data_IF_132816216109
#
_entry.id   IF_132816216109
#
_cell.length_a   1.000
_cell.length_b   1.000
_cell.length_c   1.000
_cell.angle_alpha   90.00
_cell.angle_beta   90.00
_cell.angle_gamma   90.00
#
_symmetry.space_group_name_H-M   'P 1'
#
loop_
_entity.id
_entity.type
_entity.pdbx_description
1 polymer ?
#
# COMPACT_ATOMS: atom_id res chain seq x y z
N UNK A 1 31.41 42.93 4.47
CA UNK A 1 29.48 42.90 4.47
C UNK A 1 29.29 41.51 3.42
N UNK A 2 28.61 41.27 5.15
CA UNK A 2 27.33 39.81 4.28
C UNK A 2 27.14 39.28 3.00
N UNK A 3 28.08 37.52 3.16
CA UNK A 3 26.98 36.27 2.28
C UNK A 3 26.10 36.02 3.23
N UNK A 4 24.70 36.29 2.70
CA UNK A 4 23.50 35.21 3.42
C UNK A 4 23.65 34.23 2.76
N UNK A 5 23.61 32.91 3.50
CA UNK A 5 23.52 32.25 2.92
C UNK A 5 21.82 32.01 3.18
N UNK A 6 21.16 31.91 2.28
CA UNK A 6 19.48 31.10 1.79
C UNK A 6 19.45 29.44 1.57
N UNK A 7 19.80 29.11 2.88
CA UNK A 7 19.14 27.38 3.21
C UNK A 7 17.44 27.47 2.74
N UNK A 8 17.39 27.01 1.44
CA UNK A 8 15.84 27.23 1.25
C UNK A 8 15.82 25.93 1.44
N UNK A 9 15.12 25.30 2.51
CA UNK A 9 14.32 23.99 2.74
C UNK A 9 13.81 23.58 1.36
N UNK A 10 14.23 22.21 0.91
CA UNK A 10 14.15 21.37 0.20
C UNK A 10 12.68 20.86 0.15
N UNK A 11 11.73 20.51 1.38
CA UNK A 11 10.32 20.92 1.50
C UNK A 11 9.40 21.72 0.94
N UNK A 12 9.90 22.92 0.35
CA UNK A 12 9.42 23.97 -0.21
C UNK A 12 8.98 23.52 -1.74
N UNK A 13 10.13 23.39 -2.36
CA UNK A 13 10.00 22.77 -3.75
C UNK A 13 9.13 21.87 -4.28
N UNK A 14 8.77 20.88 -3.28
CA UNK A 14 8.20 19.62 -3.53
C UNK A 14 6.47 20.50 -3.28
N UNK A 15 6.20 21.29 -2.60
CA UNK A 15 4.53 21.58 -2.56
C UNK A 15 4.54 22.37 -3.86
N UNK A 16 5.69 23.24 -4.32
CA UNK A 16 5.41 24.19 -5.64
C UNK A 16 5.23 22.97 -7.14
N UNK A 17 5.70 22.01 -6.95
CA UNK A 17 5.27 21.50 -7.92
C UNK A 17 4.29 20.45 -8.00
N UNK A 18 3.28 20.51 -6.91
CA UNK A 18 2.41 19.67 -6.85
C UNK A 18 0.95 20.51 -7.01
N UNK A 19 1.30 21.92 -6.66
CA UNK A 19 0.09 22.82 -6.56
C UNK A 19 -0.03 23.32 -7.95
N UNK A 20 0.96 22.85 -9.17
CA UNK A 20 0.83 23.32 -10.61
C UNK A 20 0.50 22.02 -11.30
N UNK A 21 0.30 20.78 -11.00
CA UNK A 21 -0.30 19.44 -11.44
C UNK A 21 -1.50 19.44 -11.66
N UNK A 22 -1.80 20.48 -10.37
CA UNK A 22 -3.49 20.50 -10.03
C UNK A 22 -4.58 21.17 -10.85
N UNK A 23 -3.80 22.16 -11.45
CA UNK A 23 -4.67 23.43 -13.00
C UNK A 23 -5.09 22.86 -14.02
N UNK A 24 -4.34 21.56 -14.36
CA UNK A 24 -4.49 21.13 -15.68
C UNK A 24 -5.77 20.14 -16.18
N UNK A 25 -6.22 20.07 -14.99
CA UNK A 25 -7.31 19.11 -15.14
C UNK A 25 -9.39 19.33 -14.96
N UNK A 26 -9.18 20.86 -14.77
CA UNK A 26 -10.24 21.42 -14.75
C UNK A 26 -11.16 22.02 -15.36
N UNK A 27 -10.24 22.24 -17.11
CA UNK A 27 -10.70 23.09 -17.61
C UNK A 27 -11.58 22.37 -18.94
N UNK A 28 -12.08 20.65 -18.96
CA UNK A 28 -12.65 20.03 -19.83
C UNK A 28 -13.93 20.05 -19.51
N UNK A 29 -14.55 20.68 -18.16
CA UNK A 29 -15.94 20.03 -17.97
C UNK A 29 -17.23 21.76 -18.19
N UNK A 30 -16.64 22.47 -18.94
CA UNK A 30 -17.78 23.66 -19.13
C UNK A 30 -17.93 23.57 -20.52
N UNK A 31 -18.93 22.70 -21.63
CA UNK A 31 -19.39 22.67 -22.65
C UNK A 31 -20.88 24.04 -21.64
N UNK A 32 -21.16 24.59 -22.42
CA UNK A 32 -22.25 25.57 -22.17
C UNK A 32 -23.33 25.73 -22.59
N UNK A 33 -24.24 25.56 -21.87
CA UNK A 33 -25.98 25.39 -21.72
C UNK A 33 -26.12 26.39 -22.64
N UNK A 34 -27.43 25.93 -23.76
CA UNK A 34 -28.28 26.51 -24.28
C UNK A 34 -29.34 26.09 -24.35
N UNK A 35 -30.57 26.41 -23.40
CA UNK A 35 -32.18 26.22 -23.06
C UNK A 35 -32.95 26.67 -24.43
N UNK A 36 -33.81 25.76 -24.93
CA UNK A 36 -35.72 25.86 -25.60
C UNK A 36 -35.86 25.06 -24.83
N UNK A 37 -37.33 25.28 -24.12
CA UNK A 37 -38.35 24.48 -23.77
C UNK A 37 -39.24 24.36 -24.59
N UNK A 38 -39.78 22.98 -24.64
CA UNK A 38 -41.04 22.19 -25.25
C UNK A 38 -41.67 21.14 -24.60
N UNK A 39 -42.59 21.43 -24.09
CA UNK A 39 -43.61 20.54 -23.66
C UNK A 39 -44.73 19.34 -24.49
N UNK A 40 -44.04 18.39 -24.84
CA UNK A 40 -45.01 17.37 -24.56
C UNK A 40 -45.29 15.96 -24.14
N UNK A 41 -46.37 16.48 -23.26
CA UNK A 41 -47.07 14.62 -22.68
C UNK A 41 -46.54 13.31 -22.58
N UNK A 42 -46.14 12.37 -21.73
CA UNK A 42 -46.09 11.43 -21.69
C UNK A 42 -45.49 10.39 -22.13
N UNK A 43 -44.51 9.46 -21.02
CA UNK A 43 -44.23 8.30 -20.38
C UNK A 43 -43.72 8.22 -19.45
N UNK A 44 -44.01 7.55 -18.40
CA UNK A 44 -43.15 6.47 -17.36
C UNK A 44 -41.85 5.88 -17.92
N UNK A 45 -40.89 7.03 -17.20
CA UNK A 45 -39.79 6.33 -17.67
C UNK A 45 -39.22 5.48 -16.09
N UNK A 46 -39.43 4.63 -15.49
CA UNK A 46 -38.61 4.17 -14.58
C UNK A 46 -36.92 5.02 -14.24
N UNK A 47 -36.81 5.31 -13.22
CA UNK A 47 -35.34 5.17 -12.90
C UNK A 47 -34.20 4.45 -13.02
N UNK A 48 -33.51 4.78 -13.70
CA UNK A 48 -32.12 3.66 -14.20
C UNK A 48 -31.91 3.36 -12.84
N UNK A 49 -32.13 2.57 -11.92
CA UNK A 49 -31.12 2.06 -10.99
C UNK A 49 -30.14 1.64 -11.77
N UNK A 50 -28.77 2.24 -12.25
CA UNK A 50 -27.57 2.24 -12.58
C UNK A 50 -27.17 1.11 -11.75
N UNK A 51 -26.93 0.32 -12.24
CA UNK A 51 -26.50 -1.21 -11.71
C UNK A 51 -24.96 -1.34 -11.46
N UNK A 52 -24.65 -1.45 -10.06
CA UNK A 52 -23.63 -1.09 -9.09
C UNK A 52 -22.42 -2.56 -9.73
N UNK A 53 -22.95 -3.74 -10.27
CA UNK A 53 -22.72 -4.90 -11.01
C UNK A 53 -21.43 -4.43 -11.52
N UNK A 54 -21.99 -3.53 -13.27
CA UNK A 54 -21.10 -3.64 -13.97
C UNK A 54 -19.55 -2.96 -13.85
N UNK A 55 -19.73 -2.02 -12.94
CA UNK A 55 -18.42 -0.80 -12.09
C UNK A 55 -17.63 -1.83 -11.37
N UNK A 56 -18.41 -2.81 -10.85
CA UNK A 56 -17.51 -3.62 -9.47
C UNK A 56 -16.83 -4.70 -10.50
N UNK A 57 -17.18 -5.24 -11.79
CA UNK A 57 -16.93 -6.24 -11.92
C UNK A 57 -15.56 -5.61 -12.95
N UNK A 58 -15.72 -4.31 -13.39
CA UNK A 58 -14.84 -3.30 -14.16
C UNK A 58 -13.65 -3.38 -13.22
N UNK A 59 -13.70 -2.76 -12.16
CA UNK A 59 -12.76 -2.78 -11.20
C UNK A 59 -12.10 -3.86 -10.68
N UNK A 60 -13.00 -5.03 -10.24
CA UNK A 60 -12.18 -6.71 -10.12
C UNK A 60 -10.93 -6.71 -11.36
N UNK A 61 -11.89 -6.67 -12.70
CA UNK A 61 -11.05 -6.82 -13.59
C UNK A 61 -9.14 -5.94 -13.58
N UNK A 62 -9.53 -4.88 -13.59
CA UNK A 62 -8.74 -3.94 -13.51
C UNK A 62 -7.18 -4.53 -12.19
N UNK A 63 -8.00 -4.66 -11.01
CA UNK A 63 -7.18 -5.29 -10.02
C UNK A 63 -6.55 -6.42 -10.12
N UNK A 64 -7.20 -7.31 -10.64
CA UNK A 64 -6.51 -8.55 -10.68
C UNK A 64 -5.65 -8.46 -12.42
N UNK A 65 -5.53 -7.46 -12.93
CA UNK A 65 -4.28 -6.59 -13.74
C UNK A 65 -3.59 -6.33 -13.10
N UNK A 66 -3.33 -5.51 -12.38
CA UNK A 66 -2.53 -5.40 -11.34
C UNK A 66 -1.96 -5.99 -10.67
N UNK A 67 -2.47 -6.93 -9.99
CA UNK A 67 -1.90 -7.81 -9.09
C UNK A 67 -1.05 -8.99 -9.78
N UNK A 68 -1.20 -9.30 -11.43
CA UNK A 68 -0.77 -9.93 -12.00
C UNK A 68 0.67 -9.31 -12.45
N UNK A 69 0.53 -8.12 -12.77
CA UNK A 69 1.68 -7.38 -13.18
C UNK A 69 2.81 -7.15 -11.78
N UNK A 70 2.27 -6.95 -10.27
CA UNK A 70 3.18 -6.94 -9.06
C UNK A 70 3.25 -8.55 -9.40
N UNK A 71 3.04 -9.43 -9.77
CA UNK A 71 3.35 -10.67 -9.44
C UNK A 71 4.57 -11.42 -10.47
N UNK A 72 4.05 -10.66 -11.43
CA UNK A 72 5.47 -10.54 -12.57
C UNK A 72 6.96 -10.19 -12.46
N UNK A 73 6.44 -8.74 -11.80
CA UNK A 73 7.80 -8.16 -11.24
C UNK A 73 7.98 -8.32 -10.34
N UNK A 74 7.58 -9.78 -9.32
CA UNK A 74 8.13 -9.81 -8.06
C UNK A 74 7.86 -9.18 -6.66
N UNK A 75 7.03 -8.06 -6.80
CA UNK A 75 6.68 -7.50 -6.08
C UNK A 75 5.28 -8.58 -5.31
N UNK A 76 5.62 -9.09 -4.59
CA UNK A 76 4.30 -10.15 -3.76
C UNK A 76 3.63 -9.20 -2.83
N UNK A 77 4.43 -9.05 -1.61
CA UNK A 77 4.01 -8.68 -0.35
C UNK A 77 4.74 -7.05 -0.25
N UNK A 78 6.10 -6.62 -0.61
CA UNK A 78 6.48 -5.50 -0.69
C UNK A 78 6.25 -4.77 -2.28
N UNK A 79 6.75 -3.99 -1.93
CA UNK A 79 6.67 -2.83 -1.39
C UNK A 79 4.84 -2.17 -1.15
N UNK A 80 4.87 -1.93 -0.08
CA UNK A 80 3.31 -0.85 0.42
C UNK A 80 3.12 -0.38 -0.31
N UNK A 81 1.20 -0.77 -1.29
CA UNK A 81 0.73 0.06 -1.69
C UNK A 81 1.13 -0.54 -3.33
N UNK A 82 1.72 -1.54 -3.19
CA UNK A 82 1.99 -1.59 -4.59
C UNK A 82 2.48 -2.95 -4.82
N UNK A 83 1.88 -3.74 -4.28
CA UNK A 83 2.12 -5.50 -4.15
C UNK A 83 1.25 -6.15 -4.80
N UNK A 84 1.44 -7.49 -5.01
CA UNK A 84 0.06 -8.60 -5.30
C UNK A 84 -0.47 -8.74 -4.75
N UNK A 85 -0.01 -8.80 -3.28
CA UNK A 85 -1.14 -8.93 -2.15
C UNK A 85 -2.36 -8.22 -1.79
N UNK A 86 -1.88 -7.33 -1.70
CA UNK A 86 -2.91 -6.10 -1.60
C UNK A 86 -3.65 -6.12 -2.36
N UNK A 87 -3.25 -6.08 -3.86
CA UNK A 87 -4.45 -5.98 -4.88
C UNK A 87 -5.08 -7.34 -5.07
N UNK A 88 -4.81 -8.66 -5.01
CA UNK A 88 -5.63 -9.38 -4.83
C UNK A 88 -6.67 -9.66 -3.91
N UNK A 89 -6.39 -9.00 -2.45
CA UNK A 89 -7.22 -8.66 -1.05
C UNK A 89 -8.43 -8.13 -1.19
N UNK A 90 -8.12 -6.45 -2.31
CA UNK A 90 -8.91 -6.04 -2.66
C UNK A 90 -9.91 -6.69 -3.22
N UNK A 91 -9.25 -7.54 -4.67
CA UNK A 91 -10.36 -8.21 -5.28
C UNK A 91 -11.32 -8.96 -4.34
N UNK A 92 -10.77 -9.81 -3.52
CA UNK A 92 -11.51 -10.92 -2.25
C UNK A 92 -12.52 -9.75 -1.65
N UNK A 93 -12.24 -8.65 -1.42
CA UNK A 93 -12.97 -7.30 -0.53
C UNK A 93 -14.34 -7.51 -1.59
N UNK A 94 -14.50 -7.54 -3.14
CA UNK A 94 -15.49 -6.63 -3.80
C UNK A 94 -16.13 -8.04 -4.44
N UNK A 95 -15.35 -9.31 -4.84
CA UNK A 95 -15.38 -10.59 -4.60
C UNK A 95 -14.93 -11.78 -3.83
N UNK A 96 -15.73 -11.89 -2.91
CA UNK A 96 -15.01 -13.14 -1.75
C UNK A 96 -14.96 -14.08 -2.14
N UNK A 97 -15.74 -14.52 -3.22
CA UNK A 97 -15.39 -16.00 -3.87
C UNK A 97 -14.83 -16.05 -5.35
N UNK A 98 -14.00 -14.94 -5.50
CA UNK A 98 -13.33 -15.18 -6.80
C UNK A 98 -12.36 -16.31 -6.54
N UNK A 99 -12.19 -17.44 -7.36
CA UNK A 99 -11.51 -18.58 -7.25
C UNK A 99 -9.62 -18.16 -7.94
N UNK A 100 -9.54 -17.25 -8.86
CA UNK A 100 -8.30 -16.76 -9.36
C UNK A 100 -7.48 -15.90 -8.44
N UNK A 101 -8.19 -14.93 -7.65
CA UNK A 101 -7.67 -14.39 -6.45
C UNK A 101 -7.12 -15.10 -5.42
N UNK A 102 -8.35 -16.09 -4.73
CA UNK A 102 -7.95 -16.76 -3.86
C UNK A 102 -6.48 -17.97 -4.45
N UNK A 103 -7.08 -18.22 -5.32
CA UNK A 103 -5.64 -19.44 -6.09
C UNK A 103 -3.95 -19.19 -6.19
N UNK A 104 -4.20 -17.53 -6.52
CA UNK A 104 -2.94 -16.96 -6.72
C UNK A 104 -2.54 -16.53 -5.73
N UNK A 105 -3.28 -16.40 -4.43
CA UNK A 105 -2.41 -15.76 -3.40
C UNK A 105 -2.45 -17.32 -2.07
N UNK A 106 -2.87 -18.18 -2.67
CA UNK A 106 -2.30 -19.49 -1.86
C UNK A 106 -1.44 -20.23 -2.46
N UNK A 107 -0.84 -19.73 -4.17
CA UNK A 107 0.26 -20.87 -4.60
C UNK A 107 1.83 -19.66 -4.64
N UNK A 108 1.15 -18.41 -4.56
CA UNK A 108 2.66 -17.21 -4.03
C UNK A 108 2.62 -17.77 -2.64
N UNK A 109 1.93 -18.31 -1.56
CA UNK A 109 1.91 -18.16 -0.09
C UNK A 109 3.73 -18.58 0.48
N UNK A 110 4.14 -19.82 0.15
CA UNK A 110 5.91 -19.93 0.27
C UNK A 110 6.64 -18.76 -0.20
N UNK A 111 6.83 -18.52 -1.46
CA UNK A 111 7.36 -17.02 -1.43
C UNK A 111 7.22 -16.29 -1.14
N UNK A 112 6.15 -15.22 -0.70
CA UNK A 112 5.97 -14.66 0.24
C UNK A 112 6.46 -14.58 1.81
N UNK A 113 5.97 -15.86 2.46
CA UNK A 113 6.65 -16.19 3.48
C UNK A 113 7.77 -16.01 3.57
N UNK A 114 9.08 -16.50 2.23
CA UNK A 114 10.60 -16.54 2.45
C UNK A 114 10.88 -15.38 2.26
N UNK A 115 10.11 -13.96 1.50
CA UNK A 115 10.12 -12.52 1.04
C UNK A 115 10.53 -11.68 2.60
N UNK A 116 9.33 -12.52 3.27
CA UNK A 116 8.77 -12.17 4.32
C UNK A 116 10.73 -12.63 5.49
N UNK A 117 10.91 -13.42 5.47
CA UNK A 117 12.04 -14.37 5.86
C UNK A 117 13.33 -13.64 5.55
N UNK A 118 13.60 -13.30 4.49
CA UNK A 118 14.77 -11.90 4.23
C UNK A 118 14.37 -10.91 4.58
N UNK A 119 13.43 -10.36 4.53
CA UNK A 119 13.04 -9.14 5.48
C UNK A 119 13.82 -8.86 6.61
N UNK A 120 13.25 -10.35 7.46
CA UNK A 120 13.77 -10.64 8.97
C UNK A 120 15.12 -10.35 9.38
N UNK A 121 15.86 -11.48 8.17
CA UNK A 121 17.00 -11.73 8.20
C UNK A 121 17.94 -9.89 7.79
N UNK A 122 17.32 -9.23 7.28
CA UNK A 122 17.89 -7.77 6.39
C UNK A 122 17.57 -6.65 7.50
N UNK A 123 16.84 -7.26 8.72
CA UNK A 123 16.98 -6.09 10.02
C UNK A 123 15.73 -5.49 9.64
N UNK A 124 15.44 -5.51 8.84
CA UNK A 124 14.09 -4.66 8.03
C UNK A 124 12.70 -4.99 8.80
N UNK A 125 13.06 -4.93 10.18
CA UNK A 125 11.98 -5.43 11.06
C UNK A 125 9.83 -5.14 10.88
N UNK A 126 10.74 -3.55 10.70
CA UNK A 126 9.18 -2.63 10.16
C UNK A 126 8.50 -3.31 9.16
N UNK A 127 9.12 -3.35 8.24
CA UNK A 127 8.36 -4.13 7.10
C UNK A 127 7.76 -5.45 6.62
N UNK A 128 9.09 -6.06 7.36
CA UNK A 128 8.23 -7.78 7.90
C UNK A 128 7.44 -7.82 8.44
N UNK A 129 7.32 -6.71 9.57
CA UNK A 129 5.78 -7.13 10.33
C UNK A 129 4.61 -6.20 9.97
N UNK A 130 4.60 -5.43 8.91
CA UNK A 130 3.55 -5.02 7.87
C UNK A 130 3.55 -6.15 7.09
N UNK A 131 4.17 -6.94 6.31
CA UNK A 131 4.13 -8.23 5.69
C UNK A 131 3.85 -9.37 5.75
N UNK A 132 4.14 -9.75 7.55
CA UNK A 132 3.57 -10.76 8.23
C UNK A 132 2.14 -10.22 8.32
N UNK A 133 1.33 -9.09 8.83
CA UNK A 133 0.06 -8.66 8.94
C UNK A 133 -0.33 -9.13 7.75
N UNK A 134 -0.25 -8.40 6.63
CA UNK A 134 -0.77 -8.75 5.21
C UNK A 134 -1.14 -10.00 4.78
N UNK A 135 -0.35 -11.02 5.21
CA UNK A 135 -0.48 -12.30 4.87
C UNK A 135 -1.85 -12.69 6.17
N UNK A 136 -1.49 -12.65 7.33
CA UNK A 136 -2.35 -12.76 7.84
C UNK A 136 -4.10 -12.55 7.63
N UNK A 137 -4.26 -11.39 6.60
CA UNK A 137 -5.18 -10.85 6.11
C UNK A 137 -6.37 -12.17 5.36
N UNK A 138 -5.24 -12.79 4.58
CA UNK A 138 -5.73 -13.97 3.93
C UNK A 138 -5.84 -15.40 4.34
N UNK A 139 -5.03 -15.58 5.41
CA UNK A 139 -5.05 -17.27 6.24
C UNK A 139 -4.11 -16.39 7.59
N UNK A 140 -5.20 -16.08 8.66
CA UNK A 140 -4.48 -16.29 10.20
C UNK A 140 -4.21 -17.05 10.95
N UNK A 141 -4.30 -18.23 10.41
CA UNK A 141 -4.37 -19.49 11.33
C UNK A 141 -3.15 -20.25 10.87
N UNK A 142 -2.36 -19.67 9.98
CA UNK A 142 -0.81 -20.65 9.03
C UNK A 142 0.17 -20.46 10.46
N UNK A 143 0.29 -21.63 10.41
CA UNK A 143 1.56 -22.16 11.55
C UNK A 143 2.99 -21.36 10.99
N UNK A 144 3.07 -20.91 9.55
CA UNK A 144 4.21 -20.64 8.80
C UNK A 144 4.35 -19.08 9.55
N UNK A 145 3.24 -18.34 9.72
CA UNK A 145 2.88 -16.80 10.07
C UNK A 145 3.38 -16.86 11.42
N UNK A 146 2.83 -18.14 12.21
CA UNK A 146 3.56 -17.95 13.44
C UNK A 146 4.71 -18.08 13.39
N UNK A 147 5.41 -18.91 12.96
CA UNK A 147 6.86 -19.00 13.11
C UNK A 147 7.42 -17.71 12.83
N UNK A 148 7.34 -16.82 11.37
CA UNK A 148 7.54 -15.78 10.71
C UNK A 148 8.09 -14.91 12.28
N UNK A 149 6.20 -14.96 12.56
CA UNK A 149 5.85 -13.66 13.97
C UNK A 149 6.56 -14.59 15.29
N UNK A 150 7.61 -15.11 15.63
CA UNK A 150 8.20 -15.56 16.49
C UNK A 150 9.92 -15.17 16.52
N UNK A 151 10.27 -15.27 15.48
CA UNK A 151 11.66 -14.94 14.47
C UNK A 151 11.57 -13.74 14.43
N UNK A 152 10.56 -12.59 14.17
CA UNK A 152 10.84 -11.36 13.94
C UNK A 152 10.92 -10.76 15.36
N UNK A 153 10.15 -11.31 16.81
CA UNK A 153 9.90 -10.99 18.06
C UNK A 153 11.58 -10.70 18.23
N UNK A 154 11.99 -12.19 18.42
CA UNK A 154 13.14 -12.64 18.56
C UNK A 154 13.97 -11.83 18.14
N UNK A 155 14.40 -11.01 16.74
CA UNK A 155 15.20 -10.06 16.33
C UNK A 155 15.38 -8.80 16.76
N UNK A 156 13.81 -8.80 16.69
CA UNK A 156 13.52 -7.08 17.63
C UNK A 156 14.16 -6.80 18.76
N UNK A 157 14.34 -7.89 19.62
CA UNK A 157 14.46 -8.34 21.11
C UNK A 157 16.27 -8.15 21.14
N UNK A 158 16.64 -8.65 20.13
CA UNK A 158 18.42 -8.46 19.81
C UNK A 158 18.92 -7.15 19.59
N UNK A 159 17.99 -6.55 18.71
CA UNK A 159 18.20 -5.29 18.12
C UNK A 159 17.98 -4.45 19.26
N UNK A 160 17.05 -3.79 19.94
CA UNK A 160 16.77 -3.70 21.29
C UNK A 160 18.01 -3.57 22.34
N UNK A 161 18.63 -4.22 22.68
CA UNK A 161 19.54 -4.82 23.63
C UNK A 161 20.67 -4.42 23.20
N UNK A 162 20.65 -4.51 22.03
CA UNK A 162 22.25 -3.99 21.00
C UNK A 162 22.04 -2.37 20.72
N UNK A 163 20.87 -1.36 20.95
CA UNK A 163 20.77 -0.34 21.04
C UNK A 163 20.89 0.47 22.66
N UNK A 164 20.37 -0.34 23.63
CA UNK A 164 20.17 -0.83 24.91
C UNK A 164 22.02 -0.31 25.37
N UNK A 165 22.69 -1.54 25.21
CA UNK A 165 24.16 -1.54 25.52
C UNK A 165 25.23 -0.49 24.94
N UNK A 166 25.02 0.11 23.44
CA UNK A 166 25.44 1.21 22.67
C UNK A 166 25.02 2.41 23.86
N UNK A 167 24.02 2.77 24.28
CA UNK A 167 23.49 3.83 25.43
C UNK A 167 24.24 3.93 26.63
N UNK A 168 24.62 2.52 26.85
CA UNK A 168 25.36 2.45 28.17
C UNK A 168 26.71 2.36 27.75
N UNK A 169 27.40 2.37 26.91
CA UNK A 169 28.45 2.50 26.86
C UNK A 169 29.03 3.96 26.62
N UNK A 170 28.28 4.69 25.79
CA UNK A 170 28.35 6.24 25.94
C UNK A 170 27.91 7.04 27.22
N UNK A 171 27.26 6.58 27.62
CA UNK A 171 27.32 7.25 29.16
C UNK A 171 28.42 6.82 29.98
N UNK A 172 28.69 6.19 29.98
CA UNK A 172 30.09 5.67 31.16
C UNK A 172 31.09 6.57 30.16
N UNK A 173 31.37 6.57 28.73
CA UNK A 173 33.06 6.97 28.24
C UNK A 173 32.51 8.34 28.50
N UNK A 174 31.32 9.26 28.46
CA UNK A 174 31.35 10.36 28.56
C UNK A 174 31.10 11.00 30.30
N UNK A 175 30.81 9.85 31.08
CA UNK A 175 31.00 10.29 32.48
C UNK A 175 32.51 10.04 32.83
N UNK A 176 33.19 9.52 32.27
CA UNK A 176 34.30 8.81 32.31
C UNK A 176 35.17 10.41 31.77
N UNK A 177 35.21 11.06 31.02
CA UNK A 177 35.74 11.91 30.42
C UNK A 177 35.81 14.11 31.28
N UNK A 178 35.09 14.25 32.22
CA UNK A 178 34.68 14.87 33.16
C UNK A 178 35.44 14.73 34.09
#
# INVERSE_FOLDING_TARGET
MSRVRFAVSHRYALVLVSLLVLAAAGIYRHGLAVAHPSEDAGSTSIEPAATPVDDAQSGTAILLGLARDAMRDGRLVAPAGSNAYEFYLSVLQLEPENRSAREALRESFPRAAAEIEQAINQKQLEEARREIDLLREFDRDNFTLALLGGKLSAARNIVTKQHEAEAARMRQTTAAGI
#
